data_IF_826523474471
#
_entry.id   IF_826523474471
#
_cell.length_a   1.000
_cell.length_b   1.000
_cell.length_c   1.000
_cell.angle_alpha   90.00
_cell.angle_beta   90.00
_cell.angle_gamma   90.00
#
_symmetry.space_group_name_H-M   'P 1'
#
loop_
_entity.id
_entity.type
_entity.pdbx_description
1 polymer ?
#
# COMPACT_ATOMS: atom_id res chain seq x y z
N UNK A 1 14.16 10.37 -13.87
CA UNK A 1 13.03 9.84 -15.12
C UNK A 1 11.40 9.85 -14.27
N UNK A 2 10.26 10.24 -15.12
CA UNK A 2 8.84 9.80 -14.16
C UNK A 2 8.31 9.47 -15.86
N UNK A 3 7.16 8.73 -14.91
CA UNK A 3 6.21 7.99 -16.24
C UNK A 3 4.84 8.50 -15.60
N UNK A 4 4.32 8.87 -16.94
CA UNK A 4 2.69 9.86 -16.70
C UNK A 4 1.69 9.59 -17.27
N UNK A 5 1.83 8.56 -17.92
CA UNK A 5 1.16 8.14 -19.17
C UNK A 5 -0.26 7.02 -18.55
N UNK A 6 -0.14 7.22 -16.97
CA UNK A 6 -0.85 5.92 -16.57
C UNK A 6 -2.33 6.71 -15.48
N UNK A 7 -3.41 6.43 -15.45
CA UNK A 7 -4.43 6.62 -14.74
C UNK A 7 -4.62 5.21 -13.61
N UNK A 8 -5.23 6.14 -12.38
CA UNK A 8 -5.47 5.00 -11.44
C UNK A 8 -6.89 5.46 -11.24
N UNK A 9 -7.87 4.10 -11.61
CA UNK A 9 -8.95 4.04 -11.20
C UNK A 9 -9.92 2.91 -9.82
N UNK A 10 -10.24 3.80 -8.63
CA UNK A 10 -10.76 3.13 -7.83
C UNK A 10 -12.48 3.26 -7.54
N UNK A 11 -12.79 2.37 -8.11
CA UNK A 11 -14.28 1.96 -8.16
C UNK A 11 -14.93 1.27 -6.71
N UNK A 12 -15.99 2.36 -6.30
CA UNK A 12 -16.31 1.87 -5.28
C UNK A 12 -18.07 0.97 -5.12
N UNK A 13 -18.10 0.10 -3.97
CA UNK A 13 -19.07 -0.22 -3.83
C UNK A 13 -19.95 -0.33 -2.63
N UNK A 14 -21.09 -0.22 -2.01
CA UNK A 14 -21.49 -1.07 -0.57
C UNK A 14 -21.63 -2.26 -0.39
N UNK A 15 -20.39 -2.85 0.28
CA UNK A 15 -20.60 -4.13 0.72
C UNK A 15 -21.91 -4.16 1.76
N UNK A 16 -22.64 -5.86 1.75
CA UNK A 16 -23.32 -5.79 2.06
C UNK A 16 -22.89 -7.08 3.30
N UNK A 17 -22.43 -7.22 4.33
CA UNK A 17 -21.79 -8.68 5.16
C UNK A 17 -23.42 -9.08 6.91
N UNK A 18 -23.82 -9.90 6.56
CA UNK A 18 -24.45 -10.36 7.52
C UNK A 18 -23.48 -11.25 8.51
N UNK A 19 -24.20 -9.83 9.72
CA UNK A 19 -23.41 -10.44 11.13
C UNK A 19 -24.80 -10.80 12.05
N UNK A 20 -24.19 -12.18 12.38
CA UNK A 20 -26.08 -12.35 12.80
C UNK A 20 -27.10 -12.53 12.63
N UNK A 21 -27.87 -11.86 12.87
CA UNK A 21 -29.11 -11.42 12.53
C UNK A 21 -29.48 -10.04 12.02
N UNK A 22 -28.72 -9.48 12.00
CA UNK A 22 -28.55 -8.49 11.22
C UNK A 22 -27.15 -7.82 9.66
N UNK A 23 -27.74 -6.77 9.13
CA UNK A 23 -26.99 -6.30 7.55
C UNK A 23 -25.79 -5.41 8.00
N UNK A 24 -24.92 -5.29 8.11
CA UNK A 24 -24.10 -4.66 8.13
C UNK A 24 -23.39 -4.10 6.40
N UNK A 25 -24.04 -2.98 6.39
CA UNK A 25 -23.50 -2.18 5.31
C UNK A 25 -22.30 -0.71 5.38
N UNK A 26 -21.48 -1.56 4.24
CA UNK A 26 -20.09 -0.28 4.76
C UNK A 26 -19.78 -0.07 2.99
N UNK A 27 -19.32 0.97 2.68
CA UNK A 27 -18.39 1.11 1.42
C UNK A 27 -17.55 1.32 1.09
N UNK A 28 -16.59 0.55 0.12
CA UNK A 28 -15.70 0.51 -0.11
C UNK A 28 -15.03 0.27 -1.10
N UNK A 29 -13.64 0.26 -2.00
CA UNK A 29 -13.30 -0.18 -3.27
C UNK A 29 -13.27 -1.80 -3.70
N UNK A 30 -14.01 -1.79 -4.40
CA UNK A 30 -14.56 -3.00 -5.18
C UNK A 30 -13.75 -3.41 -6.08
N UNK A 31 -13.24 -2.42 -6.95
CA UNK A 31 -11.86 -3.07 -8.12
C UNK A 31 -11.16 -1.52 -8.07
N UNK A 32 -9.66 -2.22 -8.24
CA UNK A 32 -8.97 -1.18 -8.89
C UNK A 32 -8.35 -1.33 -10.24
N UNK A 33 -8.22 -0.18 -10.98
CA UNK A 33 -8.11 -0.53 -12.28
C UNK A 33 -6.93 0.21 -13.03
N UNK A 34 -5.94 -0.13 -13.83
CA UNK A 34 -4.66 0.82 -14.30
C UNK A 34 -5.21 1.06 -15.66
N UNK A 35 -5.65 2.23 -16.66
CA UNK A 35 -5.56 2.46 -17.55
C UNK A 35 -4.55 3.47 -17.73
N UNK A 36 -3.86 2.93 -19.17
CA UNK A 36 -2.90 3.21 -19.97
C UNK A 36 -3.54 4.37 -20.83
N UNK A 37 -2.86 5.61 -20.84
CA UNK A 37 -3.61 6.99 -21.39
C UNK A 37 -3.20 7.02 -22.98
N UNK A 38 -2.11 6.34 -22.53
CA UNK A 38 -1.52 6.26 -24.27
C UNK A 38 -2.18 4.99 -25.08
N UNK A 39 -2.41 3.95 -25.05
CA UNK A 39 -2.88 2.69 -25.77
C UNK A 39 -4.14 2.39 -25.28
N UNK A 40 -4.99 3.41 -24.37
CA UNK A 40 -6.77 3.02 -23.85
C UNK A 40 -6.62 1.99 -23.00
N UNK A 41 -5.05 1.11 -23.00
CA UNK A 41 -6.01 -0.43 -22.45
C UNK A 41 -6.11 -0.36 -20.52
N UNK A 42 -7.00 -0.86 -20.17
CA UNK A 42 -7.24 -1.00 -19.21
C UNK A 42 -7.19 -2.62 -18.41
N UNK A 43 -6.50 -2.67 -17.26
CA UNK A 43 -6.05 -3.56 -16.52
C UNK A 43 -6.13 -3.42 -15.03
N UNK A 44 -7.02 -4.36 -14.65
CA UNK A 44 -7.63 -4.57 -12.73
C UNK A 44 -6.70 -5.43 -11.80
N UNK A 45 -6.38 -4.77 -11.08
CA UNK A 45 -5.54 -5.00 -9.90
C UNK A 45 -6.41 -6.42 -9.42
N UNK A 46 -5.51 -7.63 -9.24
CA UNK A 46 -6.02 -8.89 -9.07
C UNK A 46 -5.30 -9.29 -7.50
N UNK A 47 -6.24 -9.60 -6.18
CA UNK A 47 -5.61 -9.90 -5.10
C UNK A 47 -4.70 -11.14 -4.73
N UNK A 48 -3.53 -11.57 -3.99
CA UNK A 48 -2.82 -12.93 -3.99
C UNK A 48 -3.85 -13.80 -3.46
N UNK A 49 -5.07 -13.27 -3.21
CA UNK A 49 -6.10 -13.90 -2.74
C UNK A 49 -7.10 -15.14 -4.00
N UNK A 50 -7.16 -14.15 -4.85
CA UNK A 50 -7.88 -14.73 -5.73
C UNK A 50 -6.79 -15.74 -7.27
N UNK A 51 -5.72 -14.35 -7.41
CA UNK A 51 -4.42 -15.31 -8.29
C UNK A 51 -3.19 -14.51 -7.59
N UNK A 52 -1.61 -15.98 -7.09
CA UNK A 52 -0.81 -15.58 -7.32
C UNK A 52 0.00 -14.98 -7.97
N UNK A 53 0.94 -13.34 -7.64
CA UNK A 53 1.47 -13.27 -8.88
C UNK A 53 2.61 -14.21 -9.01
N UNK A 54 2.83 -14.95 -8.54
CA UNK A 54 3.63 -15.96 -9.32
C UNK A 54 3.13 -16.89 -10.24
N UNK A 55 1.77 -16.91 -10.45
CA UNK A 55 1.17 -17.76 -11.12
C UNK A 55 0.42 -16.97 -12.35
N UNK A 56 0.31 -15.74 -12.01
CA UNK A 56 0.31 -13.88 -12.95
C UNK A 56 1.76 -14.40 -13.90
N UNK A 57 2.67 -14.36 -13.45
CA UNK A 57 4.11 -14.94 -14.26
C UNK A 57 4.06 -16.18 -14.84
N UNK A 58 3.60 -17.13 -14.68
CA UNK A 58 3.74 -18.29 -15.13
C UNK A 58 2.29 -18.28 -16.65
N UNK A 59 1.07 -17.32 -16.23
CA UNK A 59 0.51 -17.65 -17.02
C UNK A 59 0.84 -16.70 -18.22
N UNK A 60 2.05 -16.05 -18.41
CA UNK A 60 2.69 -15.05 -19.24
C UNK A 60 3.92 -15.74 -19.49
N UNK A 61 4.38 -16.90 -19.57
CA UNK A 61 5.44 -17.72 -19.94
C UNK A 61 6.83 -17.46 -18.75
N UNK A 62 6.49 -16.91 -17.81
CA UNK A 62 7.33 -16.62 -16.94
C UNK A 62 7.67 -17.87 -15.73
N UNK A 63 7.99 -19.16 -15.93
CA UNK A 63 7.89 -19.68 -14.43
C UNK A 63 9.33 -20.44 -14.17
N UNK A 64 9.27 -20.94 -12.97
CA UNK A 64 10.72 -22.00 -12.58
C UNK A 64 10.50 -23.02 -13.72
N UNK A 65 10.32 -23.66 -14.10
CA UNK A 65 10.24 -24.82 -15.74
C UNK A 65 10.73 -24.43 -16.78
N UNK A 66 9.96 -22.77 -17.29
CA UNK A 66 10.70 -22.60 -18.05
C UNK A 66 12.00 -21.56 -18.22
N UNK A 67 11.88 -20.74 -17.93
CA UNK A 67 13.05 -19.67 -17.38
C UNK A 67 13.25 -19.47 -16.12
N UNK A 68 13.96 -20.92 -15.19
CA UNK A 68 14.43 -20.87 -13.58
C UNK A 68 15.07 -19.57 -13.63
N UNK A 69 16.12 -18.98 -14.06
CA UNK A 69 17.30 -18.18 -13.88
C UNK A 69 16.54 -16.96 -13.94
N UNK A 70 15.63 -16.26 -14.76
CA UNK A 70 15.01 -15.04 -15.06
C UNK A 70 13.61 -15.18 -13.58
N UNK A 71 12.92 -16.19 -13.60
CA UNK A 71 11.67 -16.59 -12.45
C UNK A 71 12.51 -16.21 -11.12
N UNK A 72 13.64 -16.51 -10.77
CA UNK A 72 14.24 -16.63 -9.23
C UNK A 72 14.99 -15.05 -8.91
N UNK A 73 15.29 -14.54 -10.51
CA UNK A 73 15.83 -12.88 -10.24
C UNK A 73 14.35 -11.98 -9.84
N UNK A 74 13.02 -12.46 -10.50
CA UNK A 74 12.26 -11.53 -10.55
C UNK A 74 11.67 -11.73 -8.97
N UNK A 75 11.44 -12.85 -8.71
CA UNK A 75 11.25 -13.91 -7.15
C UNK A 75 12.48 -13.09 -6.30
N UNK A 76 13.36 -12.77 -6.12
CA UNK A 76 14.11 -12.41 -5.08
C UNK A 76 13.67 -10.89 -5.18
N UNK A 77 13.61 -10.08 -6.28
CA UNK A 77 13.42 -8.66 -6.73
C UNK A 77 12.01 -8.38 -5.75
N UNK A 78 10.74 -8.75 -5.94
CA UNK A 78 9.79 -8.65 -5.53
C UNK A 78 9.60 -9.11 -3.81
N UNK A 79 10.68 -10.36 -3.17
CA UNK A 79 10.62 -10.73 -1.91
C UNK A 79 11.28 -9.88 -1.55
N UNK A 80 12.58 -8.84 -1.84
CA UNK A 80 12.88 -8.11 -1.21
C UNK A 80 12.20 -6.59 -1.26
N UNK A 81 11.71 -6.28 -2.41
CA UNK A 81 10.32 -5.22 -2.07
C UNK A 81 9.22 -5.29 -1.22
N UNK A 82 8.87 -6.99 -0.81
CA UNK A 82 7.93 -6.96 0.34
C UNK A 82 8.74 -6.35 1.89
N UNK A 83 10.05 -6.93 1.72
CA UNK A 83 11.08 -6.35 3.34
C UNK A 83 11.06 -4.81 2.99
N UNK A 84 11.54 -4.02 1.68
CA UNK A 84 12.03 -2.88 2.08
C UNK A 84 10.45 -2.16 2.13
N UNK A 85 9.45 -2.82 2.34
CA UNK A 85 8.34 -2.07 2.05
C UNK A 85 7.45 -2.28 3.57
N UNK A 86 8.77 -3.24 4.35
CA UNK A 86 7.18 -3.80 5.97
C UNK A 86 6.23 -4.30 5.64
N UNK A 87 6.48 -5.03 4.66
CA UNK A 87 4.96 -6.09 3.85
C UNK A 87 4.91 -6.72 3.83
N UNK A 88 3.90 -7.54 3.61
CA UNK A 88 3.55 -8.89 3.20
C UNK A 88 3.33 -9.14 1.55
N UNK A 89 2.95 -10.22 0.82
CA UNK A 89 1.89 -10.42 -0.30
C UNK A 89 0.70 -10.42 -0.16
N UNK A 90 0.00 -10.50 0.73
CA UNK A 90 -1.31 -10.27 1.15
C UNK A 90 -1.69 -8.95 1.11
N UNK A 91 -0.77 -7.66 2.01
CA UNK A 91 -1.17 -6.32 1.61
C UNK A 91 -1.28 -6.14 0.08
N UNK A 92 -0.67 -6.67 -0.78
CA UNK A 92 -0.79 -6.10 -2.28
C UNK A 92 -1.73 -6.69 -3.23
N UNK A 93 -2.09 -5.83 -4.39
CA UNK A 93 -2.93 -6.30 -5.38
C UNK A 93 -1.79 -6.21 -6.47
N UNK A 94 -1.73 -6.95 -7.46
CA UNK A 94 -0.51 -7.11 -8.87
C UNK A 94 -1.41 -6.81 -10.04
N UNK A 95 -0.84 -6.58 -11.07
CA UNK A 95 -0.81 -6.74 -12.18
C UNK A 95 0.36 -7.52 -13.16
N UNK A 96 0.74 -8.30 -13.73
CA UNK A 96 1.30 -9.23 -14.79
C UNK A 96 1.00 -8.99 -16.01
N UNK A 97 2.01 -8.04 -16.91
CA UNK A 97 1.96 -7.81 -18.05
C UNK A 97 3.41 -7.61 -18.75
N UNK A 98 3.63 -8.81 -20.23
CA UNK A 98 4.55 -8.55 -20.61
C UNK A 98 4.23 -7.69 -22.55
N UNK A 99 4.16 -6.80 -22.46
CA UNK A 99 3.44 -6.08 -23.58
C UNK A 99 5.22 -5.29 -24.18
N UNK A 100 4.94 -5.98 -25.53
CA UNK A 100 6.17 -5.17 -26.64
C UNK A 100 7.48 -6.05 -25.81
N UNK A 101 7.82 -7.46 -25.40
CA UNK A 101 8.57 -8.15 -24.82
C UNK A 101 9.31 -7.40 -23.12
N UNK A 102 8.45 -6.45 -23.24
CA UNK A 102 8.83 -6.00 -21.52
C UNK A 102 8.43 -6.43 -20.30
N UNK A 103 8.73 -7.10 -19.65
CA UNK A 103 7.45 -7.29 -18.20
C UNK A 103 7.45 -6.17 -17.51
N UNK A 104 6.27 -6.20 -17.16
CA UNK A 104 5.67 -4.79 -15.84
C UNK A 104 4.76 -5.99 -14.55
N UNK A 105 5.70 -5.46 -13.75
CA UNK A 105 4.47 -6.24 -12.89
C UNK A 105 4.18 -4.75 -12.00
N UNK A 106 3.04 -4.26 -11.72
CA UNK A 106 2.03 -3.48 -10.93
C UNK A 106 2.05 -3.92 -9.45
N UNK A 107 2.31 -3.40 -8.37
CA UNK A 107 2.29 -3.77 -7.17
C UNK A 107 1.38 -2.26 -6.49
N UNK A 108 -0.07 -2.44 -6.06
CA UNK A 108 -0.70 -1.65 -5.28
C UNK A 108 -1.19 -2.00 -3.90
N UNK A 109 -1.55 -1.61 -2.63
CA UNK A 109 -1.77 -1.61 -1.50
C UNK A 109 -3.22 -0.26 -0.94
N UNK A 110 -3.35 0.02 -2.25
CA UNK A 110 -4.25 1.73 -2.15
C UNK A 110 -5.70 0.65 -1.69
N UNK A 111 -6.06 1.51 -0.63
CA UNK A 111 -7.37 1.31 0.49
C UNK A 111 -8.32 2.51 0.74
N UNK A 112 -9.27 2.17 0.98
CA UNK A 112 -9.93 3.24 1.29
C UNK A 112 -10.22 2.97 3.08
N UNK A 113 -10.12 3.87 3.84
CA UNK A 113 -10.36 4.58 5.05
C UNK A 113 -11.44 5.12 5.18
N UNK A 114 -12.60 4.42 5.67
CA UNK A 114 -13.74 4.92 6.12
C UNK A 114 -13.70 6.20 7.09
N UNK A 115 -13.04 5.74 8.04
CA UNK A 115 -12.92 6.61 9.19
C UNK A 115 -12.54 7.95 8.58
N UNK A 116 -11.77 7.74 8.13
CA UNK A 116 -10.99 9.49 7.69
C UNK A 116 -11.33 9.89 6.37
N UNK A 117 -12.61 8.82 5.57
CA UNK A 117 -13.11 8.94 4.20
C UNK A 117 -11.91 9.12 3.47
N UNK A 118 -10.71 8.60 3.25
CA UNK A 118 -9.40 8.78 2.40
C UNK A 118 -9.09 7.75 1.64
N UNK A 119 -8.56 7.76 0.23
CA UNK A 119 -7.88 7.29 0.15
C UNK A 119 -6.39 7.54 -0.02
N UNK A 120 -5.77 6.07 0.30
CA UNK A 120 -4.45 6.16 0.92
C UNK A 120 -3.76 4.83 0.30
N UNK A 121 -2.28 4.67 0.07
CA UNK A 121 -1.84 3.64 -0.46
C UNK A 121 -0.69 3.90 -1.42
N UNK A 122 0.18 3.34 -1.99
CA UNK A 122 1.27 3.07 -2.32
C UNK A 122 0.95 2.21 -4.07
N UNK A 123 1.91 2.73 -5.08
CA UNK A 123 1.21 2.13 -6.53
C UNK A 123 3.20 1.91 -6.25
N UNK A 124 3.41 0.80 -7.20
CA UNK A 124 4.78 0.53 -7.79
C UNK A 124 4.72 -0.01 -8.87
N UNK A 125 5.74 0.25 -9.79
CA UNK A 125 5.71 -0.65 -11.13
C UNK A 125 7.29 -1.15 -10.89
N UNK A 126 7.23 -2.08 -11.27
CA UNK A 126 8.43 -2.99 -11.63
C UNK A 126 8.45 -2.99 -12.83
N UNK A 127 9.31 -2.39 -13.79
CA UNK A 127 10.09 -2.55 -14.99
C UNK A 127 10.77 -3.11 -15.85
N UNK A 128 10.54 -4.34 -16.02
CA UNK A 128 11.94 -4.67 -16.96
C UNK A 128 12.75 -3.59 -18.06
N UNK A 129 13.95 -3.87 -18.04
CA UNK A 129 14.61 -3.20 -18.66
C UNK A 129 16.16 -3.51 -19.13
N UNK A 130 16.09 -3.46 -20.83
CA UNK A 130 17.82 -4.20 -20.98
C UNK A 130 18.50 -3.42 -21.01
N UNK A 131 19.78 -3.46 -20.37
CA UNK A 131 20.68 -2.86 -20.80
C UNK A 131 22.12 -3.78 -21.39
N UNK A 132 22.62 -3.78 -22.54
CA UNK A 132 23.16 -4.69 -23.09
C UNK A 132 22.63 -6.07 -22.94
N UNK A 133 23.56 -6.91 -22.54
CA UNK A 133 23.30 -8.61 -22.23
C UNK A 133 22.31 -8.76 -21.34
N UNK A 134 21.98 -7.85 -20.15
CA UNK A 134 21.93 -8.05 -18.46
C UNK A 134 20.50 -7.16 -18.65
N UNK A 135 19.13 -7.72 -18.34
CA UNK A 135 17.63 -7.61 -17.90
C UNK A 135 17.78 -7.33 -16.22
N UNK A 136 17.54 -5.92 -15.66
CA UNK A 136 17.37 -5.20 -14.57
C UNK A 136 15.90 -4.76 -14.84
N UNK A 137 15.01 -5.31 -13.40
CA UNK A 137 13.61 -5.08 -13.01
C UNK A 137 14.07 -3.05 -12.24
N UNK A 138 13.57 -2.19 -12.94
CA UNK A 138 13.75 -0.66 -12.55
C UNK A 138 12.31 -0.82 -11.94
N UNK A 139 12.38 0.07 -10.57
CA UNK A 139 11.47 0.41 -9.86
C UNK A 139 10.77 1.79 -9.93
N UNK A 140 9.61 1.97 -10.01
CA UNK A 140 8.72 3.09 -10.01
C UNK A 140 8.06 3.02 -8.99
N UNK A 141 7.32 4.47 -8.49
CA UNK A 141 6.35 4.39 -7.16
C UNK A 141 6.14 5.83 -7.45
N UNK A 142 4.43 6.01 -6.93
CA UNK A 142 4.00 6.94 -6.20
C UNK A 142 3.33 6.74 -5.18
N UNK A 143 2.76 7.36 -4.04
CA UNK A 143 2.23 7.29 -3.11
C UNK A 143 1.18 8.23 -3.42
N UNK A 144 -0.19 7.77 -2.86
CA UNK A 144 -1.48 7.97 -3.10
C UNK A 144 -2.26 8.21 -1.59
N UNK A 145 -2.26 10.11 -1.05
CA UNK A 145 -3.16 10.17 -0.36
C UNK A 145 -3.91 10.75 -0.35
N UNK A 146 -5.11 11.06 -0.53
CA UNK A 146 -6.29 11.98 -0.99
C UNK A 146 -7.51 12.11 -0.34
N UNK A 147 -7.85 13.30 0.47
CA UNK A 147 -9.08 13.32 1.03
C UNK A 147 -9.54 14.45 0.83
N UNK A 148 -10.82 14.19 0.86
CA UNK A 148 -12.09 14.95 0.79
C UNK A 148 -12.21 16.58 0.97
N UNK A 149 -11.35 17.30 0.22
CA UNK A 149 -11.45 18.58 0.91
C UNK A 149 -12.87 19.06 1.81
N UNK A 150 -13.22 19.13 2.50
CA UNK A 150 -13.83 20.64 3.16
C UNK A 150 -13.46 21.86 2.89
N UNK A 151 -13.90 22.29 1.36
CA UNK A 151 -14.27 23.34 0.65
C UNK A 151 -12.94 24.11 -0.43
N UNK A 152 -12.65 22.67 -0.85
CA UNK A 152 -12.61 23.39 -2.61
C UNK A 152 -11.00 23.64 -2.75
N UNK A 153 -10.19 23.17 -3.44
CA UNK A 153 -8.50 23.43 -4.08
C UNK A 153 -8.19 21.47 -4.69
N UNK A 154 -8.09 21.07 -4.21
CA UNK A 154 -7.99 19.54 -4.81
C UNK A 154 -9.55 18.80 -5.17
N UNK A 155 -10.04 19.18 -6.55
CA UNK A 155 -11.80 18.31 -6.88
C UNK A 155 -10.98 17.09 -7.61
N UNK A 156 -11.20 15.90 -6.51
CA UNK A 156 -11.32 14.87 -7.53
C UNK A 156 -11.84 13.53 -6.90
N UNK A 157 -12.34 14.03 -5.89
CA UNK A 157 -12.58 12.61 -4.71
C UNK A 157 -14.23 12.58 -4.56
N UNK A 158 -14.79 11.56 -5.08
CA UNK A 158 -16.36 11.34 -4.61
C UNK A 158 -16.31 10.20 -3.06
N UNK A 159 -16.99 11.11 -2.53
CA UNK A 159 -17.56 10.05 -0.96
C UNK A 159 -17.90 8.92 -1.60
N UNK A 160 -17.57 7.95 -1.46
CA UNK A 160 -18.17 6.71 -1.90
C UNK A 160 -19.52 6.03 -0.85
N UNK A 161 -19.49 6.77 0.27
CA UNK A 161 -20.81 7.22 1.17
C UNK A 161 -21.78 7.94 0.74
N UNK A 162 -22.07 8.58 -0.46
CA UNK A 162 -23.11 9.38 -1.45
C UNK A 162 -24.01 8.23 -1.93
N UNK A 163 -25.29 7.99 -1.96
CA UNK A 163 -26.51 7.43 -2.21
C UNK A 163 -26.74 8.24 -4.03
N UNK A 164 -25.44 8.20 -4.97
CA UNK A 164 -25.67 8.67 -6.19
C UNK A 164 -24.72 9.26 -6.76
N UNK A 165 -23.63 9.09 -6.10
CA UNK A 165 -22.48 9.35 -6.49
C UNK A 165 -21.30 8.07 -6.99
N UNK A 166 -21.66 7.13 -7.50
CA UNK A 166 -20.78 5.70 -7.80
C UNK A 166 -19.50 6.52 -8.28
N UNK A 167 -19.58 7.65 -8.82
CA UNK A 167 -17.99 8.03 -9.25
C UNK A 167 -17.19 7.11 -8.50
N UNK A 168 -16.54 6.65 -9.78
CA UNK A 168 -14.49 6.09 -9.87
C UNK A 168 -13.82 7.19 -9.13
N UNK A 169 -13.31 7.00 -7.72
CA UNK A 169 -11.88 8.02 -7.31
C UNK A 169 -11.10 7.33 -8.83
N UNK A 170 -10.43 8.47 -9.80
CA UNK A 170 -9.70 8.63 -10.75
C UNK A 170 -8.49 9.67 -10.20
N UNK A 171 -7.14 8.48 -10.39
CA UNK A 171 -6.17 9.42 -10.14
C UNK A 171 -4.67 9.68 -11.29
N UNK A 172 -4.47 10.70 -11.90
CA UNK A 172 -3.62 10.50 -12.82
C UNK A 172 -2.23 10.83 -12.32
N UNK A 173 -1.13 9.41 -12.40
CA UNK A 173 -0.38 9.04 -11.69
C UNK A 173 1.38 9.81 -12.16
N UNK A 174 2.27 10.42 -11.75
CA UNK A 174 3.67 10.41 -11.56
C UNK A 174 4.13 9.77 -11.17
N UNK A 175 4.49 8.90 -11.89
CA UNK A 175 5.63 7.56 -11.36
C UNK A 175 7.11 7.97 -11.30
N UNK A 176 7.30 7.64 -10.22
CA UNK A 176 9.28 8.56 -9.61
C UNK A 176 9.74 7.69 -10.14
N UNK A 177 11.27 7.34 -10.73
CA UNK A 177 12.26 6.22 -10.54
C UNK A 177 12.73 6.06 -9.55
N UNK A 178 12.73 4.68 -8.44
CA UNK A 178 13.69 4.85 -7.43
C UNK A 178 14.60 4.43 -7.97
N UNK A 179 15.54 4.96 -7.53
CA UNK A 179 17.38 5.06 -7.79
C UNK A 179 17.58 4.03 -6.54
N UNK A 180 17.42 2.34 -6.87
CA UNK A 180 17.88 1.71 -5.64
C UNK A 180 19.27 1.27 -5.94
N UNK A 181 20.09 2.56 -5.67
CA UNK A 181 21.07 2.39 -5.06
C UNK A 181 21.67 1.42 -4.10
N UNK A 182 21.95 -0.07 -4.17
CA UNK A 182 22.67 -0.58 -3.34
C UNK A 182 22.30 -0.69 -1.79
N UNK A 183 20.91 -1.66 -1.34
CA UNK A 183 21.06 -1.95 -0.16
C UNK A 183 20.47 -0.23 1.16
N UNK A 184 20.22 -1.28 2.35
CA UNK A 184 20.19 0.11 3.62
C UNK A 184 21.51 0.87 3.21
N UNK A 185 21.99 1.85 2.61
CA UNK A 185 23.10 2.78 2.92
C UNK A 185 22.40 3.27 4.00
N UNK A 186 22.54 2.96 5.20
CA UNK A 186 22.14 3.85 6.29
C UNK A 186 22.24 5.53 5.61
N UNK A 187 20.93 6.14 5.83
CA UNK A 187 21.44 7.83 5.39
C UNK A 187 22.78 8.46 6.26
N UNK A 188 23.29 8.78 5.15
CA UNK A 188 25.04 9.29 5.39
C UNK A 188 24.71 10.07 3.77
N UNK A 189 24.64 11.42 4.60
CA UNK A 189 25.35 12.56 4.00
C UNK A 189 24.91 13.14 2.66
N UNK A 190 24.22 14.23 1.98
CA UNK A 190 24.07 15.41 2.70
C UNK A 190 23.36 16.05 3.16
N UNK A 191 23.57 16.77 4.35
CA UNK A 191 22.91 17.79 4.86
C UNK A 191 23.37 19.22 4.82
N UNK A 192 22.90 20.08 4.32
CA UNK A 192 23.08 21.75 4.67
C UNK A 192 22.86 21.91 5.85
N UNK A 193 23.48 22.55 6.73
CA UNK A 193 23.51 22.25 8.27
C UNK A 193 23.08 22.92 9.27
N UNK A 194 21.88 23.73 8.83
CA UNK A 194 21.08 24.66 9.89
C UNK A 194 19.45 24.56 9.52
N UNK A 195 18.97 24.06 8.88
CA UNK A 195 17.42 24.31 8.73
C UNK A 195 17.19 22.76 9.25
N UNK A 196 17.95 21.77 9.16
CA UNK A 196 17.23 20.70 9.39
C UNK A 196 17.77 20.41 10.85
N UNK A 197 18.38 21.05 11.71
CA UNK A 197 18.85 20.83 13.12
C UNK A 197 17.60 21.83 13.90
N UNK A 198 16.65 22.27 13.26
CA UNK A 198 15.33 23.00 13.94
C UNK A 198 14.46 21.52 13.92
N UNK A 199 14.51 21.29 12.45
CA UNK A 199 13.12 20.25 12.56
C UNK A 199 13.41 18.95 12.51
N UNK A 200 14.82 18.48 12.89
CA UNK A 200 15.04 17.19 13.32
C UNK A 200 14.94 16.59 15.07
N UNK A 201 15.10 18.48 15.88
CA UNK A 201 15.11 18.46 17.21
C UNK A 201 13.20 18.55 17.55
N UNK A 202 12.61 19.58 16.19
CA UNK A 202 11.00 18.94 16.37
C UNK A 202 10.51 17.29 16.41
N UNK A 203 11.20 16.23 15.39
CA UNK A 203 10.84 14.96 15.23
C UNK A 203 11.19 14.15 16.23
N UNK A 204 12.44 15.33 16.62
CA UNK A 204 12.79 13.90 17.75
C UNK A 204 12.19 14.56 19.58
N UNK A 205 11.56 15.65 19.62
CA UNK A 205 10.95 15.76 20.70
C UNK A 205 9.03 15.08 20.29
N UNK A 206 8.86 15.74 18.85
CA UNK A 206 7.85 14.62 19.13
C UNK A 206 7.33 13.02 19.12
N UNK A 207 9.18 12.48 18.52
CA UNK A 207 8.70 11.58 18.78
C UNK A 207 9.18 10.86 20.33
N UNK A 208 9.67 11.45 21.12
CA UNK A 208 10.17 11.33 22.39
C UNK A 208 8.84 11.46 23.03
N UNK A 209 7.63 12.44 22.72
CA UNK A 209 6.59 12.42 23.51
C UNK A 209 5.74 11.44 23.37
N UNK A 210 5.36 11.00 21.88
CA UNK A 210 4.94 10.07 21.66
C UNK A 210 5.13 8.26 22.47
N UNK A 211 6.56 8.52 22.53
CA UNK A 211 7.04 7.54 23.27
C UNK A 211 7.01 7.75 24.80
N UNK A 212 7.26 8.45 24.87
CA UNK A 212 6.50 8.72 26.47
C UNK A 212 5.08 8.61 26.91
N UNK A 213 4.15 8.89 26.03
CA UNK A 213 2.37 8.64 26.02
C UNK A 213 2.89 7.52 25.82
N UNK A 214 3.33 6.20 24.67
CA UNK A 214 2.89 5.19 24.19
C UNK A 214 3.20 4.66 26.09
N UNK A 215 4.35 4.78 26.47
CA UNK A 215 4.50 4.05 27.58
C UNK A 215 3.57 4.13 28.86
N UNK A 216 3.09 6.00 29.18
CA UNK A 216 2.48 5.90 30.21
C UNK A 216 0.71 4.91 29.76
N UNK A 217 0.60 4.82 28.26
CA UNK A 217 -1.02 4.25 27.83
C UNK A 217 -0.20 2.82 28.45
N UNK A 218 0.78 2.17 28.40
CA UNK A 218 0.52 0.92 28.63
C UNK A 218 1.06 0.53 30.08
N UNK A 219 1.51 1.48 30.81
CA UNK A 219 1.17 1.29 32.47
C UNK A 219 0.15 1.49 32.91
N UNK A 220 -0.80 2.19 32.26
CA UNK A 220 -1.70 2.04 32.38
C UNK A 220 -2.89 1.30 31.97
N UNK A 221 -2.52 0.13 31.48
CA UNK A 221 -3.51 -0.84 30.60
C UNK A 221 -3.05 -1.89 31.52
N UNK A 222 -1.87 -1.86 32.44
CA UNK A 222 -1.28 -3.17 32.84
C UNK A 222 -2.01 -2.68 34.60
N UNK A 223 -1.91 -1.40 34.91
CA UNK A 223 -2.85 -0.80 36.29
C UNK A 223 -4.10 -1.60 36.48
N UNK A 224 -5.22 -1.31 35.00
CA UNK A 224 -6.27 -1.64 34.74
C UNK A 224 -6.22 -3.02 34.52
N UNK A 225 -5.20 -3.91 34.21
CA UNK A 225 -5.35 -5.47 33.51
C UNK A 225 -5.29 -6.20 35.12
N UNK A 226 -4.53 -5.57 36.71
CA UNK A 226 -3.75 -5.82 37.53
C UNK A 226 -5.54 -5.52 38.64
N UNK A 227 -6.15 -4.44 38.41
CA UNK A 227 -7.55 -4.49 38.96
C UNK A 227 -8.26 -5.59 38.68
N UNK A 228 -8.69 -5.50 37.19
CA UNK A 228 -9.18 -6.62 36.68
C UNK A 228 -9.42 -7.96 37.35
N UNK A 229 -8.21 -8.27 37.59
CA UNK A 229 -7.80 -9.67 38.12
C UNK A 229 -7.68 -9.96 39.85
N UNK A 230 -7.95 -8.32 40.59
CA UNK A 230 -8.13 -8.32 42.00
C UNK A 230 -9.75 -8.62 42.35
N UNK A 231 -10.59 -7.41 41.51
CA UNK A 231 -11.78 -7.76 41.32
C UNK A 231 -12.45 -9.41 40.64
N UNK A 232 -12.04 -9.97 39.52
CA UNK A 232 -12.37 -11.32 39.65
C UNK A 232 -12.06 -12.03 40.50
N UNK A 233 -11.01 -12.00 41.07
CA UNK A 233 -10.78 -12.50 42.43
C UNK A 233 -11.19 -12.50 43.60
N UNK A 234 -12.29 -11.59 43.71
CA UNK A 234 -12.99 -11.24 44.91
C UNK A 234 -14.63 -11.13 43.96
N UNK A 235 -14.86 -11.76 43.36
CA UNK A 235 -16.28 -12.25 42.83
C UNK A 235 -16.38 -13.34 43.14
N UNK A 236 -14.75 -13.95 42.56
CA UNK A 236 -14.79 -15.47 42.89
C UNK A 236 -14.89 -15.58 44.18
N UNK A 237 -14.77 -14.93 45.28
CA UNK A 237 -14.77 -15.60 46.78
C UNK A 237 -16.10 -15.12 47.45
N UNK A 238 -16.79 -14.25 46.46
CA UNK A 238 -18.47 -13.91 47.28
C UNK A 238 -19.34 -14.95 46.45
N UNK A 239 -18.89 -15.92 45.69
CA UNK A 239 -19.72 -16.78 44.94
C UNK A 239 -19.67 -18.49 45.42
N UNK A 240 -18.05 -18.67 46.48
CA UNK A 240 -18.29 -19.82 47.00
C UNK A 240 -18.62 -19.64 48.09
#
# INVERSE_FOLDING_TARGET
>A
MTIKNHTLFANGELFTHKHKDDFVRFYGIKTLVIKNNTTKLESEFISEKDTKLMKSLSNIGISAKLNKSRYNKISRRVNKFYKDTFSTKADWKHIVSNTGGVLKIWLTNVSYDRQTRRIEGDIHLLKETTKGSQSELIQYSETIYESRAKGGAYGRYHDFSKKNDYESFTHHMELEKNEMRGGIRKLKLDATLEENTVKTNEVIDTVNATVNKTNEVIDTVMDMQAEINALKAELAKLKA
#
